data_IF_430868352680
#
_entry.id   IF_430868352680
#
_cell.length_a   1.000
_cell.length_b   1.000
_cell.length_c   1.000
_cell.angle_alpha   90.00
_cell.angle_beta   90.00
_cell.angle_gamma   90.00
#
_symmetry.space_group_name_H-M   'P 1'
#
loop_
_entity.id
_entity.type
_entity.pdbx_description
1 polymer ?
#
# COMPACT_ATOMS: atom_id res chain seq x y z
N UNK A 1 -6.47 5.37 -23.86
CA UNK A 1 -7.63 5.10 -22.92
C UNK A 1 -7.15 4.60 -21.47
N UNK A 2 -7.13 5.08 -20.22
CA UNK A 2 -6.56 4.77 -19.19
C UNK A 2 -7.06 3.35 -18.59
N UNK A 3 -6.34 2.34 -18.39
CA UNK A 3 -7.11 0.56 -18.26
C UNK A 3 -7.34 0.83 -16.48
N UNK A 4 -8.67 0.22 -16.42
CA UNK A 4 -9.71 0.26 -15.42
C UNK A 4 -8.81 -0.55 -13.88
N UNK A 5 -8.03 -1.10 -14.43
CA UNK A 5 -6.88 -1.46 -13.48
C UNK A 5 -5.47 -0.57 -12.81
N UNK A 6 -5.54 0.02 -13.92
CA UNK A 6 -4.37 1.32 -13.38
C UNK A 6 -5.13 2.52 -12.59
N UNK A 7 -6.76 2.88 -12.94
CA UNK A 7 -7.74 3.43 -11.99
C UNK A 7 -7.91 2.98 -11.05
N UNK A 8 -8.22 2.19 -10.26
CA UNK A 8 -8.68 1.39 -9.25
C UNK A 8 -7.51 1.04 -8.34
N UNK A 9 -6.85 0.61 -9.18
CA UNK A 9 -5.32 0.56 -8.20
C UNK A 9 -4.96 2.06 -7.57
N UNK A 10 -4.87 2.98 -8.78
CA UNK A 10 -4.87 4.63 -7.61
C UNK A 10 -5.80 5.09 -6.87
N UNK A 11 -6.90 4.50 -6.92
CA UNK A 11 -8.18 4.81 -6.13
C UNK A 11 -7.66 4.22 -4.85
N UNK A 12 -7.28 3.14 -4.40
CA UNK A 12 -7.17 2.01 -3.67
C UNK A 12 -5.80 2.89 -2.83
N UNK A 13 -4.94 2.89 -3.67
CA UNK A 13 -3.61 3.69 -3.31
C UNK A 13 -4.09 4.83 -2.46
N UNK A 14 -4.95 5.72 -3.09
CA UNK A 14 -5.20 7.42 -2.46
C UNK A 14 -5.57 7.22 -1.08
N UNK A 15 -7.19 5.50 -1.09
CA UNK A 15 -7.47 5.61 -0.28
C UNK A 15 -6.37 4.64 1.18
N UNK A 16 -6.14 4.72 0.65
CA UNK A 16 -4.96 3.35 1.39
C UNK A 16 -5.39 2.32 1.96
N UNK A 17 -5.73 1.69 1.06
CA UNK A 17 -7.32 0.14 1.32
C UNK A 17 -5.76 -0.38 0.26
N UNK A 18 -5.42 -1.36 1.45
CA UNK A 18 -4.23 -2.45 1.69
C UNK A 18 -4.79 -3.75 1.03
N UNK A 19 -6.46 -4.26 1.38
CA UNK A 19 -6.89 -5.02 0.87
C UNK A 19 -7.10 -5.06 -0.68
N UNK A 20 -8.14 -3.93 -0.92
CA UNK A 20 -8.42 -3.62 -2.20
C UNK A 20 -6.71 -3.58 -3.42
N UNK A 21 -5.86 -2.77 -2.88
CA UNK A 21 -4.29 -3.01 -3.58
C UNK A 21 -3.73 -4.36 -3.40
N UNK A 22 -4.14 -5.12 -2.96
CA UNK A 22 -3.54 -6.33 -2.63
C UNK A 22 -3.84 -7.71 -3.68
N UNK A 23 -5.28 -7.41 -3.95
CA UNK A 23 -6.50 -8.09 -4.29
C UNK A 23 -6.02 -7.71 -5.61
N UNK A 24 -5.46 -6.40 -6.18
CA UNK A 24 -5.58 -5.60 -7.36
C UNK A 24 -3.60 -6.12 -8.16
N UNK A 25 -2.98 -6.41 -7.09
CA UNK A 25 -1.32 -7.14 -7.22
C UNK A 25 -1.51 -8.63 -7.68
N UNK A 26 -2.51 -9.43 -6.85
CA UNK A 26 -2.62 -10.79 -7.26
C UNK A 26 -3.29 -10.68 -8.89
N UNK A 27 -4.42 -9.17 -9.40
CA UNK A 27 -4.55 -9.57 -10.63
C UNK A 27 -3.84 -8.56 -11.50
N UNK A 28 -2.49 -8.56 -11.50
CA UNK A 28 -2.38 -7.55 -12.51
C UNK A 28 -2.81 -8.15 -14.22
N UNK A 29 -3.08 -7.01 -15.12
CA UNK A 29 -3.39 -7.88 -16.25
C UNK A 29 -2.34 -7.40 -16.85
N UNK A 30 -2.75 -7.55 -18.03
CA UNK A 30 -1.68 -8.03 -19.96
C UNK A 30 -2.17 -6.15 -19.93
N UNK A 31 -1.13 -4.95 -20.35
CA UNK A 31 -1.21 -4.13 -20.97
C UNK A 31 -0.89 -3.58 -22.05
N UNK A 32 -2.02 -3.28 -22.71
CA UNK A 32 -1.56 -3.04 -24.48
C UNK A 32 -1.12 -1.69 -24.87
N UNK A 33 -1.13 -0.60 -23.77
CA UNK A 33 -0.41 0.73 -23.67
C UNK A 33 1.22 0.68 -22.77
N UNK A 34 2.40 1.11 -23.54
CA UNK A 34 3.10 1.49 -22.65
C UNK A 34 2.81 2.40 -21.36
N UNK A 35 2.16 3.28 -22.20
CA UNK A 35 1.46 4.03 -20.89
C UNK A 35 1.25 3.47 -19.79
N UNK A 36 0.30 2.65 -19.57
CA UNK A 36 -0.73 1.66 -18.50
C UNK A 36 0.38 0.93 -17.64
N UNK A 37 1.56 0.67 -19.10
CA UNK A 37 2.53 -0.19 -18.00
C UNK A 37 3.35 0.70 -17.29
N UNK A 38 3.78 1.49 -17.64
CA UNK A 38 4.61 3.01 -16.59
C UNK A 38 4.13 3.32 -15.08
N UNK A 39 2.33 3.65 -15.69
CA UNK A 39 1.46 4.19 -14.55
C UNK A 39 1.32 2.90 -13.59
N UNK A 40 0.79 1.70 -14.01
CA UNK A 40 1.12 0.44 -12.84
C UNK A 40 2.21 0.55 -12.31
N UNK A 41 3.54 0.50 -13.30
CA UNK A 41 4.69 0.61 -12.47
C UNK A 41 5.07 1.26 -11.38
N UNK A 42 4.86 2.80 -11.50
CA UNK A 42 4.91 3.85 -10.70
C UNK A 42 3.99 3.77 -9.44
N UNK A 43 2.69 3.21 -9.57
CA UNK A 43 1.68 3.14 -8.49
C UNK A 43 2.49 2.18 -8.07
N UNK A 44 2.50 1.28 -8.62
CA UNK A 44 2.96 -0.04 -7.33
C UNK A 44 4.69 0.31 -6.40
N UNK A 45 5.40 0.83 -7.21
CA UNK A 45 6.40 1.57 -6.15
C UNK A 45 5.89 2.63 -5.46
N UNK A 46 5.04 3.28 -5.29
CA UNK A 46 4.71 4.24 -4.12
C UNK A 46 3.62 3.29 -3.33
N UNK A 47 2.92 2.39 -3.93
CA UNK A 47 2.18 1.57 -3.08
C UNK A 47 3.45 0.93 -1.87
N UNK A 48 4.39 0.09 -2.13
CA UNK A 48 5.72 -0.11 -1.08
C UNK A 48 5.75 1.04 -0.58
N UNK A 49 6.04 1.81 -0.61
CA UNK A 49 7.28 3.39 0.10
C UNK A 49 5.81 3.29 1.21
N UNK A 50 4.50 3.18 0.75
CA UNK A 50 3.56 3.48 2.40
C UNK A 50 3.39 2.41 2.47
N UNK A 51 3.09 1.00 2.46
CA UNK A 51 3.56 -0.30 3.05
C UNK A 51 4.49 -0.23 4.09
N UNK A 52 5.91 0.07 3.37
CA UNK A 52 7.05 0.45 4.42
C UNK A 52 7.10 1.19 5.23
N UNK A 53 6.28 2.55 5.36
CA UNK A 53 5.98 3.53 6.30
C UNK A 53 5.08 2.96 6.87
N UNK A 54 4.22 2.35 6.76
CA UNK A 54 3.09 1.93 7.44
C UNK A 54 3.05 0.96 8.59
N UNK A 55 4.32 -0.27 8.23
CA UNK A 55 4.89 -0.89 8.89
C UNK A 55 6.03 -0.49 9.80
N UNK A 56 6.28 0.37 9.60
CA UNK A 56 7.57 0.87 10.71
C UNK A 56 6.63 2.00 11.71
N UNK A 57 5.17 2.67 11.48
CA UNK A 57 4.43 3.01 12.27
C UNK A 57 4.05 2.26 12.97
N UNK A 58 3.49 1.61 12.81
CA UNK A 58 3.02 -0.08 13.76
C UNK A 58 4.21 -0.47 14.44
N UNK A 59 5.03 -0.60 14.29
CA UNK A 59 6.18 -1.19 14.89
C UNK A 59 6.42 -0.33 16.30
N UNK A 60 6.38 1.03 15.73
CA UNK A 60 7.01 2.17 16.77
C UNK A 60 5.47 2.13 17.78
N UNK A 61 4.77 2.21 17.51
CA UNK A 61 3.44 2.08 18.32
C UNK A 61 3.51 0.87 19.03
N UNK A 62 3.99 -0.43 18.51
CA UNK A 62 4.33 -1.48 19.50
C UNK A 62 4.88 -1.07 20.53
N UNK A 63 6.14 -1.12 20.38
CA UNK A 63 7.15 -0.47 21.36
C UNK A 63 6.41 0.47 22.20
N UNK A 64 6.15 1.42 22.07
CA UNK A 64 5.38 2.59 22.69
C UNK A 64 4.54 1.98 24.07
N UNK A 65 3.31 1.07 23.32
CA UNK A 65 2.38 0.37 24.07
C UNK A 65 2.88 -0.57 25.27
N UNK A 66 4.22 -1.64 24.60
CA UNK A 66 5.10 -2.40 25.60
C UNK A 66 5.53 -1.51 27.01
N UNK A 67 6.17 -0.42 26.86
CA UNK A 67 6.99 0.50 26.93
C UNK A 67 5.55 0.62 28.34
N UNK A 68 5.01 1.82 27.67
CA UNK A 68 3.36 1.93 28.39
C UNK A 68 3.10 0.78 29.72
N UNK A 69 2.77 -0.10 29.32
CA UNK A 69 2.60 -1.42 29.43
C UNK A 69 3.70 -1.82 30.98
N UNK A 70 4.57 -1.52 30.73
CA UNK A 70 6.00 -1.89 31.62
C UNK A 70 5.64 -0.86 32.95
N UNK A 71 5.34 0.24 32.30
CA UNK A 71 5.52 1.51 33.62
C UNK A 71 3.63 1.71 34.54
N UNK A 72 2.90 0.44 34.06
CA UNK A 72 1.18 0.70 34.52
C UNK A 72 1.66 -0.71 35.92
N UNK A 73 2.50 -1.61 34.98
CA UNK A 73 2.34 -2.98 36.15
C UNK A 73 4.00 -2.86 36.89
N UNK A 74 4.48 -2.14 37.16
CA UNK A 74 5.40 -2.12 38.13
C UNK A 74 5.04 -0.74 38.80
#
# INVERSE_FOLDING_TARGET
MEATWVKNFKIALIEEDFETMSELLDKIPEFDELNNMKQASALIKQAKIIAEAKKLQTATQMVAIKKSKGYLFN
#
